data_IF_658713934894
#
_entry.id   IF_658713934894
#
_cell.length_a   1.000
_cell.length_b   1.000
_cell.length_c   1.000
_cell.angle_alpha   90.00
_cell.angle_beta   90.00
_cell.angle_gamma   90.00
#
_symmetry.space_group_name_H-M   'P 1'
#
loop_
_entity.id
_entity.type
_entity.pdbx_description
1 polymer ?
#
# COMPACT_ATOMS: atom_id res chain seq x y z
N UNK A 1 -8.90 -21.66 17.04
CA UNK A 1 -7.66 -21.44 16.98
C UNK A 1 -7.48 -19.66 17.36
N UNK A 2 -6.68 -19.22 18.38
CA UNK A 2 -6.48 -17.94 19.07
C UNK A 2 -5.49 -17.23 18.00
N UNK A 3 -6.01 -16.01 17.46
CA UNK A 3 -5.43 -15.32 16.62
C UNK A 3 -4.56 -14.58 17.73
N UNK A 4 -3.25 -15.24 17.65
CA UNK A 4 -2.30 -13.90 18.58
C UNK A 4 -2.74 -12.43 18.67
N UNK A 5 -2.78 -11.56 19.57
CA UNK A 5 -3.15 -9.96 19.99
C UNK A 5 -2.04 -9.70 18.55
N UNK A 6 -2.50 -9.18 17.52
CA UNK A 6 -1.76 -8.47 16.44
C UNK A 6 -1.47 -7.16 16.90
N UNK A 7 0.06 -6.68 16.22
CA UNK A 7 0.20 -5.51 16.87
C UNK A 7 -0.38 -4.28 15.71
N UNK A 8 -1.55 -3.46 16.05
CA UNK A 8 -1.75 -2.28 14.88
C UNK A 8 -1.38 -1.63 14.77
N UNK A 9 -0.52 -0.81 15.84
CA UNK A 9 0.67 0.22 15.49
C UNK A 9 0.92 0.09 14.39
N UNK A 10 1.59 -0.22 13.75
CA UNK A 10 2.21 -0.34 12.18
C UNK A 10 1.01 0.35 11.07
N UNK A 11 0.22 -0.71 11.01
CA UNK A 11 -1.19 -0.53 10.25
C UNK A 11 -1.49 0.95 10.74
N UNK A 12 -2.12 1.51 11.89
CA UNK A 12 -2.27 2.28 12.21
C UNK A 12 -1.47 3.93 11.89
N UNK A 13 -0.40 3.63 11.77
CA UNK A 13 0.74 4.95 11.58
C UNK A 13 0.67 4.91 10.18
N UNK A 14 0.61 3.98 9.65
CA UNK A 14 0.83 3.87 8.18
C UNK A 14 -0.81 4.45 6.97
N UNK A 15 -1.91 3.94 7.70
CA UNK A 15 -3.08 4.67 7.77
C UNK A 15 -2.86 6.14 7.76
N UNK A 16 -2.76 6.79 9.35
CA UNK A 16 -2.46 8.18 9.46
C UNK A 16 -1.55 8.61 8.69
N UNK A 17 -0.37 8.23 7.90
CA UNK A 17 0.28 9.11 7.11
C UNK A 17 -0.64 8.78 5.63
N UNK A 18 -1.06 8.01 4.88
CA UNK A 18 -1.83 8.03 4.02
C UNK A 18 -2.71 8.97 3.99
N UNK A 19 -3.64 9.08 4.65
CA UNK A 19 -4.43 10.37 5.21
C UNK A 19 -4.03 11.59 4.93
N UNK A 20 -2.88 11.78 6.24
CA UNK A 20 -2.38 13.37 5.83
C UNK A 20 -1.67 13.61 5.17
N UNK A 21 -0.85 12.93 4.02
CA UNK A 21 -0.16 12.11 2.59
C UNK A 21 -1.88 13.25 1.32
N UNK A 22 -3.16 12.83 1.42
CA UNK A 22 -3.86 12.92 1.02
C UNK A 22 -4.55 14.54 1.37
N UNK A 23 -4.44 15.43 2.89
CA UNK A 23 -4.49 15.95 3.06
C UNK A 23 -5.91 16.03 3.86
N UNK A 24 -6.14 14.62 4.05
CA UNK A 24 -8.13 14.58 4.90
C UNK A 24 -8.13 14.86 6.12
N UNK A 25 -8.59 14.72 6.42
CA UNK A 25 -9.17 15.17 7.87
C UNK A 25 -9.86 13.55 8.78
N UNK A 26 -9.03 13.35 10.02
CA UNK A 26 -10.01 11.88 10.56
C UNK A 26 -11.52 11.64 10.27
N UNK A 27 -12.34 13.49 10.54
CA UNK A 27 -13.52 13.66 10.64
C UNK A 27 -14.16 12.88 8.82
N UNK A 28 -13.16 13.78 7.58
CA UNK A 28 -13.34 13.75 6.08
C UNK A 28 -13.79 12.18 6.34
N UNK A 29 -12.43 10.78 6.30
CA UNK A 29 -12.48 9.61 6.87
C UNK A 29 -13.87 8.85 7.35
N UNK A 30 -13.54 9.48 8.47
CA UNK A 30 -15.00 8.83 9.04
C UNK A 30 -16.36 8.75 8.69
N UNK A 31 -16.64 10.12 8.28
CA UNK A 31 -18.06 10.51 7.37
C UNK A 31 -17.62 9.48 6.16
N UNK A 32 -17.28 9.20 5.20
CA UNK A 32 -16.97 8.31 3.81
C UNK A 32 -17.27 6.97 4.56
N UNK A 33 -16.83 6.43 5.48
CA UNK A 33 -16.98 4.91 6.33
C UNK A 33 -18.39 4.72 6.97
N UNK A 34 -19.19 6.11 7.38
CA UNK A 34 -19.62 5.65 8.31
C UNK A 34 -19.77 5.33 9.46
N UNK A 35 -18.68 6.07 10.29
CA UNK A 35 -17.75 5.52 11.57
C UNK A 35 -18.15 7.19 12.42
N UNK A 36 -17.55 7.06 13.69
CA UNK A 36 -17.03 8.28 14.59
C UNK A 36 -15.59 8.65 14.23
N UNK A 37 -15.13 9.63 14.70
CA UNK A 37 -13.77 10.52 14.26
C UNK A 37 -13.16 9.56 15.27
N UNK A 38 -13.49 9.31 16.46
CA UNK A 38 -13.00 8.73 17.79
C UNK A 38 -12.93 7.25 17.07
N UNK A 39 -13.18 6.70 16.10
CA UNK A 39 -12.87 5.41 15.94
C UNK A 39 -11.49 5.61 14.71
N UNK A 40 -11.88 6.53 13.93
CA UNK A 40 -10.57 6.67 13.00
C UNK A 40 -9.40 7.04 14.17
N UNK A 41 -9.29 7.66 14.91
CA UNK A 41 -8.32 7.76 15.89
C UNK A 41 -7.97 6.77 16.48
N UNK A 42 -8.70 6.15 16.86
CA UNK A 42 -8.37 4.49 17.29
C UNK A 42 -7.64 3.64 16.69
N UNK A 43 -8.00 3.92 15.63
CA UNK A 43 -7.93 2.70 14.19
C UNK A 43 -5.79 3.58 14.18
N UNK A 44 -5.80 4.75 14.02
CA UNK A 44 -4.64 5.20 13.74
C UNK A 44 -3.72 5.31 14.53
N UNK A 45 -4.21 4.95 16.20
CA UNK A 45 -3.02 4.76 17.11
C UNK A 45 -3.04 3.31 17.37
N UNK A 46 -3.13 2.37 16.75
CA UNK A 46 -3.31 0.60 17.16
C UNK A 46 -4.47 0.03 18.07
N UNK A 47 -4.86 0.86 18.83
CA UNK A 47 -5.99 1.07 19.53
C UNK A 47 -7.40 -0.24 19.12
N UNK A 48 -7.33 -0.19 17.68
CA UNK A 48 -8.59 -0.89 17.66
C UNK A 48 -8.25 -1.38 15.84
N UNK A 49 -8.15 -2.75 15.70
CA UNK A 49 -7.95 -2.94 14.63
C UNK A 49 -9.34 -2.36 13.18
N UNK A 50 -9.48 -2.37 12.25
CA UNK A 50 -10.51 -2.56 11.28
C UNK A 50 -10.65 -3.88 10.61
N UNK A 51 -12.11 -3.67 10.03
CA UNK A 51 -12.76 -4.70 9.11
C UNK A 51 -12.33 -4.57 7.51
N UNK A 52 -12.15 -5.87 6.93
CA UNK A 52 -11.80 -6.20 5.71
C UNK A 52 -13.18 -4.98 4.79
N UNK A 53 -14.16 -4.98 5.28
CA UNK A 53 -14.72 -3.77 4.25
C UNK A 53 -14.38 -2.37 4.61
N UNK A 54 -13.51 -2.17 5.78
CA UNK A 54 -13.63 -0.63 6.12
C UNK A 54 -11.94 -1.02 5.16
N UNK A 55 -11.40 -1.33 5.64
CA UNK A 55 -9.98 -1.41 4.67
C UNK A 55 -9.93 -1.71 3.15
N UNK A 56 -11.01 -1.68 2.82
CA UNK A 56 -11.04 -1.52 0.96
C UNK A 56 -12.10 -0.03 0.91
N UNK A 57 -12.67 0.03 1.92
CA UNK A 57 -13.03 1.83 1.67
C UNK A 57 -11.90 2.68 1.94
N UNK A 58 -11.32 2.32 2.79
CA UNK A 58 -10.09 3.77 3.32
C UNK A 58 -8.86 3.16 2.19
N UNK A 59 -8.56 2.04 1.68
CA UNK A 59 -8.03 2.04 0.24
C UNK A 59 -8.78 3.41 -1.09
N UNK A 60 -10.04 3.14 -0.87
CA UNK A 60 -10.19 3.79 -2.06
C UNK A 60 -10.79 5.36 -1.89
N UNK A 61 -10.93 5.71 -0.49
CA UNK A 61 -10.77 6.94 0.13
C UNK A 61 -9.38 7.30 -0.04
N UNK A 62 -8.40 7.24 0.46
CA UNK A 62 -6.85 7.36 0.11
C UNK A 62 -6.32 6.97 -1.30
N UNK A 63 -6.96 6.34 -1.81
CA UNK A 63 -6.08 6.31 -2.89
C UNK A 63 -4.65 5.72 -3.21
N UNK A 64 -4.99 4.32 -2.32
CA UNK A 64 -3.61 3.45 -1.30
C UNK A 64 -3.93 2.08 -1.56
N UNK A 65 -3.06 0.93 -1.87
CA UNK A 65 -2.55 -0.14 -1.74
C UNK A 65 -3.32 -0.56 -0.35
N UNK A 66 -4.08 -1.88 -0.15
CA UNK A 66 -4.29 -2.18 0.94
C UNK A 66 -2.93 -3.49 1.16
N UNK A 67 -2.15 -3.52 0.62
CA UNK A 67 -0.41 -4.19 0.97
C UNK A 67 0.71 -2.93 1.73
N UNK A 68 0.49 -2.15 0.95
CA UNK A 68 1.13 -1.04 1.52
C UNK A 68 0.36 -0.79 3.09
N UNK A 69 -0.46 -0.63 3.59
CA UNK A 69 -1.64 -0.51 4.44
C UNK A 69 -1.06 -1.22 5.82
N UNK A 70 -0.85 -2.83 5.14
CA UNK A 70 -1.13 -3.83 5.76
C UNK A 70 0.61 -4.77 6.43
N UNK A 71 1.07 -4.52 4.58
CA UNK A 71 2.89 -5.10 4.91
C UNK A 71 3.79 -3.88 4.94
N UNK A 72 3.50 -2.53 5.16
CA UNK A 72 4.43 -1.48 4.88
C UNK A 72 5.30 -1.47 3.85
N UNK A 73 5.24 -2.62 2.58
CA UNK A 73 6.12 -2.35 1.64
C UNK A 73 5.02 -1.71 0.39
N UNK A 74 5.60 -0.54 0.05
CA UNK A 74 4.88 -0.66 -1.41
C UNK A 74 5.45 -1.90 -2.36
N UNK A 75 4.39 -2.50 -2.45
CA UNK A 75 4.26 -3.41 -3.49
C UNK A 75 4.20 -2.89 -4.80
N UNK A 76 5.35 -3.13 -5.57
CA UNK A 76 5.44 -2.57 -6.70
C UNK A 76 4.12 -2.38 -7.63
N UNK A 77 4.01 -0.87 -8.04
CA UNK A 77 3.41 -0.26 -8.90
C UNK A 77 2.62 -1.22 -10.23
N UNK A 78 1.35 -2.24 -9.97
CA UNK A 78 0.96 -3.23 -10.76
C UNK A 78 0.53 -2.54 -11.95
N UNK A 79 0.21 -1.54 -12.43
CA UNK A 79 -0.15 -0.17 -13.09
C UNK A 79 1.35 -0.41 -14.10
N UNK A 80 2.34 -0.64 -13.44
CA UNK A 80 3.81 -0.48 -14.75
C UNK A 80 3.56 -1.02 -15.61
N UNK A 81 3.21 -0.86 -17.09
CA UNK A 81 3.14 -0.82 -18.77
C UNK A 81 3.96 -2.60 -18.44
N UNK A 82 5.71 -2.04 -18.10
CA UNK A 82 6.94 -2.77 -18.12
C UNK A 82 6.51 -4.46 -17.48
N UNK A 83 5.70 -4.27 -16.12
CA UNK A 83 5.60 -5.29 -15.63
C UNK A 83 3.93 -6.78 -16.42
N UNK A 84 3.54 -5.98 -16.65
CA UNK A 84 2.41 -6.85 -18.15
C UNK A 84 3.32 -7.33 -19.02
N UNK A 85 4.00 -6.86 -19.54
CA UNK A 85 5.22 -7.11 -20.49
C UNK A 85 5.87 -8.40 -19.89
N UNK A 86 6.45 -7.96 -18.86
CA UNK A 86 7.56 -9.08 -18.12
C UNK A 86 6.54 -10.44 -17.90
N UNK A 87 5.68 -10.40 -17.44
CA UNK A 87 4.46 -11.71 -16.81
C UNK A 87 4.69 -12.44 -17.92
N UNK A 88 4.51 -12.01 -19.63
CA UNK A 88 4.27 -13.27 -20.30
C UNK A 88 5.18 -13.61 -21.13
N UNK A 89 6.93 -13.00 -20.50
CA UNK A 89 8.13 -13.54 -21.08
C UNK A 89 8.24 -15.12 -20.56
N UNK A 90 9.25 -16.20 -21.35
CA UNK A 90 9.62 -17.49 -20.93
C UNK A 90 11.10 -16.85 -19.71
N UNK A 91 11.06 -17.90 -19.25
CA UNK A 91 12.23 -17.37 -18.10
C UNK A 91 13.49 -16.76 -19.22
N UNK A 92 13.87 -17.51 -20.29
CA UNK A 92 14.77 -17.30 -21.08
C UNK A 92 15.21 -15.64 -21.64
N UNK A 93 13.57 -15.30 -22.14
CA UNK A 93 13.22 -13.94 -22.71
C UNK A 93 12.99 -12.93 -21.60
N UNK A 94 12.86 -13.29 -20.02
CA UNK A 94 13.02 -12.21 -18.92
C UNK A 94 15.02 -12.10 -18.70
N UNK A 95 15.45 -13.19 -18.78
CA UNK A 95 16.92 -12.82 -18.63
C UNK A 95 16.94 -12.14 -19.69
N UNK A 96 17.11 -12.22 -20.90
CA UNK A 96 17.28 -11.23 -22.03
C UNK A 96 16.84 -9.63 -21.23
N UNK A 97 15.89 -9.69 -21.58
CA UNK A 97 14.89 -8.44 -20.92
C UNK A 97 16.51 -7.46 -19.64
N UNK A 98 15.85 -8.61 -19.09
CA UNK A 98 17.49 -7.49 -17.55
C UNK A 98 18.21 -7.26 -17.62
N UNK A 99 19.09 -8.14 -18.89
CA UNK A 99 20.24 -7.60 -19.35
C UNK A 99 20.10 -6.03 -19.76
N UNK A 100 19.06 -5.59 -20.73
CA UNK A 100 18.56 -4.46 -21.17
C UNK A 100 18.13 -3.27 -20.29
N UNK A 101 17.53 -3.95 -19.70
CA UNK A 101 17.00 -2.94 -18.52
C UNK A 101 18.08 -2.73 -17.56
N UNK A 102 19.24 -3.59 -16.89
CA UNK A 102 20.56 -3.09 -16.20
C UNK A 102 21.16 -2.06 -17.00
N UNK A 103 21.53 -2.42 -18.49
CA UNK A 103 22.27 -1.07 -19.63
C UNK A 103 21.53 0.04 -19.79
N UNK A 104 20.48 0.02 -19.94
CA UNK A 104 19.49 0.95 -19.61
C UNK A 104 19.78 1.84 -18.49
N UNK A 105 19.49 1.21 -17.00
CA UNK A 105 19.86 1.41 -15.25
C UNK A 105 21.01 2.18 -15.66
N UNK A 106 22.15 1.71 -15.98
CA UNK A 106 23.32 2.12 -15.73
C UNK A 106 23.56 3.61 -16.42
N UNK A 107 23.46 3.73 -17.80
CA UNK A 107 23.34 4.44 -18.46
C UNK A 107 22.46 5.85 -18.34
N UNK A 108 21.74 5.68 -16.92
CA UNK A 108 21.19 7.12 -16.21
C UNK A 108 21.42 6.97 -14.90
N UNK A 109 22.56 5.86 -14.81
CA UNK A 109 23.30 6.19 -13.24
C UNK A 109 22.27 5.82 -12.06
N UNK A 110 21.06 4.93 -12.61
CA UNK A 110 19.92 4.54 -11.89
C UNK A 110 20.55 3.43 -10.84
N UNK A 111 21.27 2.66 -11.08
CA UNK A 111 22.31 1.11 -10.62
C UNK A 111 23.59 1.28 -11.30
N UNK A 112 24.25 0.98 -10.14
CA UNK A 112 25.98 0.88 -10.16
C UNK A 112 26.62 -0.24 -11.58
#
# INVERSE_FOLDING_TARGET
MRIREYDYGPIGTRLRNARTMKKCTQEYVANKLGVSSQHISEIERGLSGLSIPSLMEICRILDIDADYILFGTVTRDNHNPLNEILVKMTPEQSSHAEEIIKAYAKSFGIIS
#
